data_IF_232371032138
#
_entry.id   IF_232371032138
#
_cell.length_a   1.000
_cell.length_b   1.000
_cell.length_c   1.000
_cell.angle_alpha   90.00
_cell.angle_beta   90.00
_cell.angle_gamma   90.00
#
_symmetry.space_group_name_H-M   'P 1'
#
loop_
_entity.id
_entity.type
_entity.pdbx_description
1 polymer ?
#
# COMPACT_ATOMS: atom_id res chain seq x y z
N UNK A 1 19.34 9.51 -19.47
CA UNK A 1 20.91 10.07 -19.63
C UNK A 1 20.84 11.46 -21.07
N UNK A 2 19.80 11.40 -21.26
CA UNK A 2 19.85 12.53 -22.85
C UNK A 2 20.19 13.77 -22.30
N UNK A 3 19.09 14.05 -20.84
CA UNK A 3 19.57 15.74 -20.31
C UNK A 3 20.68 15.56 -19.50
N UNK A 4 21.48 14.54 -19.32
CA UNK A 4 22.91 15.21 -19.12
C UNK A 4 23.67 15.37 -19.90
N UNK A 5 24.05 14.28 -20.85
CA UNK A 5 24.39 14.53 -21.88
C UNK A 5 24.31 15.87 -22.65
N UNK A 6 23.42 16.73 -22.97
CA UNK A 6 23.20 18.05 -23.57
C UNK A 6 23.47 18.94 -22.66
N UNK A 7 22.99 18.69 -21.12
CA UNK A 7 23.86 19.74 -20.20
C UNK A 7 25.48 20.11 -20.11
N UNK A 8 25.79 18.34 -20.11
CA UNK A 8 27.61 18.19 -20.16
C UNK A 8 27.99 18.96 -21.34
N UNK A 9 27.62 18.96 -22.86
CA UNK A 9 28.26 19.31 -23.79
C UNK A 9 27.96 21.12 -23.51
N UNK A 10 26.74 21.56 -23.47
CA UNK A 10 26.65 22.86 -22.99
C UNK A 10 28.34 23.39 -22.34
N UNK A 11 27.89 22.79 -21.11
CA UNK A 11 29.10 22.98 -19.95
C UNK A 11 30.45 23.06 -20.82
N UNK A 12 30.91 21.84 -20.93
CA UNK A 12 31.83 21.78 -21.66
C UNK A 12 32.33 22.68 -22.72
N UNK A 13 31.39 22.78 -23.87
CA UNK A 13 30.90 24.06 -24.65
C UNK A 13 32.02 25.41 -24.34
N UNK A 14 30.98 26.13 -23.13
CA UNK A 14 31.28 27.32 -22.59
C UNK A 14 32.76 27.54 -21.85
N UNK A 15 33.22 26.64 -21.51
CA UNK A 15 34.52 26.60 -20.21
C UNK A 15 35.71 26.48 -22.25
N UNK A 16 35.44 25.58 -23.10
CA UNK A 16 36.11 25.25 -23.96
C UNK A 16 36.06 26.68 -24.94
N UNK A 17 35.16 27.97 -24.82
CA UNK A 17 35.42 29.23 -25.58
C UNK A 17 35.87 29.82 -24.50
N UNK A 18 35.64 29.75 -23.28
CA UNK A 18 36.20 30.59 -22.28
C UNK A 18 38.16 30.46 -22.19
N UNK A 19 38.45 29.44 -22.32
CA UNK A 19 39.70 28.81 -22.28
C UNK A 19 40.27 29.72 -23.56
N UNK A 20 39.47 29.06 -24.19
CA UNK A 20 40.15 30.24 -26.05
C UNK A 20 40.27 31.47 -26.09
N UNK A 21 39.22 32.10 -25.15
CA UNK A 21 39.28 33.56 -25.23
C UNK A 21 40.01 34.16 -24.44
N UNK A 22 40.66 33.53 -23.55
CA UNK A 22 41.79 33.83 -22.52
C UNK A 22 43.11 33.68 -23.42
N UNK A 23 43.42 32.60 -24.18
CA UNK A 23 44.05 32.71 -25.11
C UNK A 23 44.77 33.23 -26.16
N UNK A 24 43.30 33.43 -26.78
CA UNK A 24 43.41 35.08 -27.42
C UNK A 24 43.70 36.63 -27.39
N UNK A 25 43.06 36.35 -26.30
CA UNK A 25 43.00 37.60 -25.34
C UNK A 25 44.84 37.75 -24.92
N UNK A 26 45.50 36.98 -23.90
CA UNK A 26 46.61 36.98 -24.00
C UNK A 26 47.70 37.30 -25.34
N UNK A 27 47.23 36.41 -26.67
CA UNK A 27 48.01 36.65 -27.57
C UNK A 27 47.98 38.22 -28.04
N UNK A 28 47.16 39.13 -28.09
CA UNK A 28 46.57 40.08 -28.48
C UNK A 28 47.01 41.01 -27.45
N UNK A 29 47.01 41.24 -26.46
CA UNK A 29 46.97 42.06 -25.47
C UNK A 29 48.76 42.12 -24.58
N UNK A 30 49.66 41.17 -24.46
CA UNK A 30 50.73 40.81 -24.21
C UNK A 30 51.91 41.27 -25.27
N UNK A 31 51.91 42.10 -25.60
CA UNK A 31 53.35 42.18 -26.82
C UNK A 31 54.69 41.99 -25.75
N UNK A 32 55.45 41.52 -26.17
CA UNK A 32 56.80 41.51 -25.77
C UNK A 32 57.03 40.10 -24.78
N UNK A 33 56.20 39.45 -24.45
CA UNK A 33 56.24 37.85 -23.35
C UNK A 33 57.19 37.92 -22.55
N UNK A 34 56.35 38.42 -21.21
CA UNK A 34 56.94 38.30 -20.07
C UNK A 34 56.87 36.97 -19.53
N UNK A 35 57.72 36.31 -18.64
CA UNK A 35 57.30 34.93 -17.93
C UNK A 35 56.22 34.89 -17.25
N UNK A 36 56.26 35.97 -16.74
CA UNK A 36 55.21 36.36 -15.46
C UNK A 36 53.84 36.47 -16.09
N UNK A 37 53.73 36.68 -17.40
CA UNK A 37 52.33 36.91 -17.56
C UNK A 37 51.56 35.17 -18.18
N UNK A 38 52.72 34.30 -18.76
CA UNK A 38 52.50 33.37 -19.08
C UNK A 38 52.21 32.35 -18.32
N UNK A 39 52.32 32.59 -17.22
CA UNK A 39 51.97 31.90 -15.69
C UNK A 39 50.77 32.17 -15.11
N UNK A 40 50.32 33.64 -15.46
CA UNK A 40 48.71 34.41 -15.06
C UNK A 40 48.07 33.52 -16.05
N UNK A 41 48.11 32.88 -17.05
CA UNK A 41 47.28 32.29 -18.18
C UNK A 41 47.64 30.89 -17.54
N UNK A 42 48.28 30.42 -17.34
CA UNK A 42 48.57 28.59 -16.83
C UNK A 42 47.60 28.30 -15.21
N UNK A 43 48.17 29.40 -14.47
CA UNK A 43 46.69 29.80 -13.11
C UNK A 43 45.13 29.93 -13.66
N UNK A 44 45.07 31.02 -14.44
CA UNK A 44 43.46 31.29 -15.24
C UNK A 44 43.02 29.99 -15.47
N UNK A 45 43.74 29.11 -16.51
CA UNK A 45 43.11 28.15 -17.47
C UNK A 45 43.10 26.79 -16.09
N UNK A 46 43.23 26.50 -15.16
CA UNK A 46 44.01 25.22 -13.64
C UNK A 46 42.62 26.13 -13.09
N UNK A 47 42.55 27.62 -12.46
CA UNK A 47 41.12 28.17 -11.98
C UNK A 47 40.35 27.27 -12.41
N UNK A 48 39.86 27.84 -14.09
CA UNK A 48 38.44 27.34 -15.12
C UNK A 48 38.61 25.87 -14.86
N UNK A 49 39.85 24.99 -15.30
CA UNK A 49 39.32 23.38 -14.82
C UNK A 49 39.29 23.15 -13.71
N UNK A 50 39.52 23.86 -12.27
CA UNK A 50 39.22 23.39 -10.74
C UNK A 50 37.31 23.88 -10.94
N UNK A 51 37.13 24.90 -11.22
CA UNK A 51 35.70 25.34 -11.63
C UNK A 51 34.66 24.20 -12.15
N UNK A 52 35.46 24.47 -13.43
CA UNK A 52 34.07 22.81 -14.15
C UNK A 52 34.41 21.50 -13.50
N UNK A 53 35.45 21.09 -13.14
CA UNK A 53 35.21 19.99 -12.19
C UNK A 53 34.28 19.98 -10.82
N UNK A 54 34.15 20.94 -10.37
CA UNK A 54 33.13 20.97 -9.62
C UNK A 54 32.34 21.23 -9.61
N UNK A 55 31.76 22.22 -10.75
CA UNK A 55 30.09 22.13 -11.73
C UNK A 55 29.62 21.18 -12.16
N UNK A 56 30.74 20.43 -12.51
CA UNK A 56 30.08 19.11 -12.94
C UNK A 56 30.06 17.96 -12.00
N UNK A 57 30.81 18.07 -10.52
CA UNK A 57 30.35 17.36 -9.27
C UNK A 57 28.71 17.79 -8.94
N UNK A 58 28.59 18.75 -8.75
CA UNK A 58 27.31 19.54 -8.49
C UNK A 58 26.22 18.77 -9.51
N UNK A 59 26.34 18.84 -10.61
CA UNK A 59 25.52 18.35 -12.08
C UNK A 59 25.33 17.04 -11.72
N UNK A 60 26.53 16.05 -10.73
CA UNK A 60 26.27 14.80 -11.07
C UNK A 60 25.51 14.40 -9.76
N UNK A 61 25.88 15.60 -8.84
CA UNK A 61 25.29 15.03 -7.20
C UNK A 61 23.34 15.46 -7.57
N UNK A 62 23.01 16.33 -7.80
CA UNK A 62 21.92 17.17 -8.41
C UNK A 62 20.79 15.87 -8.89
N UNK A 63 21.45 15.37 -10.14
CA UNK A 63 21.49 14.14 -10.90
C UNK A 63 20.91 12.58 -9.87
N UNK A 64 21.76 12.40 -8.95
CA UNK A 64 22.13 11.68 -8.17
C UNK A 64 20.69 11.54 -6.88
N UNK A 65 20.78 12.77 -7.23
CA UNK A 65 19.73 12.79 -5.57
C UNK A 65 18.57 13.09 -6.15
N UNK A 66 17.98 13.38 -7.65
CA UNK A 66 16.78 13.34 -8.19
C UNK A 66 16.06 12.29 -8.52
N UNK A 67 16.98 11.23 -8.73
CA UNK A 67 17.04 9.70 -8.93
C UNK A 67 16.60 8.95 -7.84
N UNK A 68 17.17 9.56 -6.95
CA UNK A 68 17.44 9.21 -5.53
C UNK A 68 16.03 8.80 -4.91
N UNK A 69 15.31 10.61 -4.88
CA UNK A 69 13.98 10.67 -4.90
C UNK A 69 13.09 10.27 -5.49
N UNK A 70 13.02 10.19 -6.55
CA UNK A 70 12.29 9.31 -7.53
C UNK A 70 12.23 7.97 -7.07
N UNK A 71 13.04 7.37 -7.05
CA UNK A 71 12.95 5.87 -6.58
C UNK A 71 12.35 5.72 -5.13
N UNK A 72 13.08 6.67 -3.93
CA UNK A 72 12.38 6.49 -2.47
C UNK A 72 10.79 6.65 -2.77
N UNK A 73 10.07 7.84 -3.37
CA UNK A 73 9.28 7.93 -3.72
C UNK A 73 8.45 6.55 -4.09
N UNK A 74 8.81 5.84 -5.74
CA UNK A 74 8.20 5.31 -5.71
C UNK A 74 8.03 3.66 -4.69
N UNK A 75 9.79 3.59 -4.01
CA UNK A 75 9.26 2.69 -3.14
C UNK A 75 8.44 2.58 -1.72
N UNK A 76 8.28 4.20 -0.82
CA UNK A 76 7.17 4.59 -0.51
C UNK A 76 6.02 3.94 -0.94
N UNK A 77 5.51 4.62 -2.25
CA UNK A 77 4.16 4.13 -2.50
C UNK A 77 3.96 2.77 -2.91
N UNK A 78 4.93 1.91 -3.31
CA UNK A 78 4.39 0.41 -3.57
C UNK A 78 4.26 0.24 -1.84
N UNK A 79 4.51 0.77 -0.92
CA UNK A 79 5.53 -0.12 0.96
C UNK A 79 3.82 0.20 0.74
N UNK A 80 3.09 1.71 1.27
CA UNK A 80 1.74 2.60 1.07
C UNK A 80 0.66 1.42 0.61
N UNK A 81 0.61 1.41 -0.48
CA UNK A 81 -0.37 -0.01 -1.56
C UNK A 81 -0.50 -1.52 -0.91
N UNK A 82 1.16 -1.91 -0.81
CA UNK A 82 1.12 -3.21 -0.04
C UNK A 82 0.54 -2.81 1.32
N UNK A 83 0.74 -2.40 1.95
CA UNK A 83 0.18 -2.02 3.59
C UNK A 83 -1.06 -2.26 3.51
N UNK A 84 -2.03 -1.04 2.94
CA UNK A 84 -3.14 -1.46 2.48
C UNK A 84 -3.91 -1.97 2.00
N UNK A 85 -3.63 -3.17 1.57
CA UNK A 85 -3.74 -4.22 0.85
C UNK A 85 -3.83 -5.50 1.75
N UNK A 86 -2.48 -5.39 2.89
CA UNK A 86 -2.67 -6.35 3.88
C UNK A 86 -4.28 -5.93 4.92
N UNK A 87 -3.92 -4.41 5.00
CA UNK A 87 -5.13 -3.67 5.71
C UNK A 87 -6.77 -4.41 5.36
N UNK A 88 -7.18 -4.68 4.22
CA UNK A 88 -7.95 -4.66 3.71
C UNK A 88 -8.55 -6.65 3.76
N UNK A 89 -7.14 -7.21 3.41
CA UNK A 89 -7.67 -8.62 3.63
C UNK A 89 -7.83 -8.87 4.57
N UNK A 90 -6.97 -7.96 6.05
CA UNK A 90 -6.92 -8.50 7.46
C UNK A 90 -8.50 -8.17 7.92
N UNK A 91 -9.63 -7.06 7.16
CA UNK A 91 -10.64 -6.51 7.19
C UNK A 91 -11.76 -8.17 7.08
N UNK A 92 -11.76 -8.10 5.93
CA UNK A 92 -11.94 -9.47 5.27
C UNK A 92 -12.12 -10.97 5.96
N UNK A 93 -11.29 -11.28 6.52
CA UNK A 93 -10.77 -12.40 7.24
C UNK A 93 -11.19 -11.75 8.65
N UNK A 94 -11.39 -10.91 9.16
CA UNK A 94 -12.00 -10.51 10.61
C UNK A 94 -13.43 -10.84 10.46
N UNK A 95 -14.03 -10.20 9.33
CA UNK A 95 -15.27 -10.19 9.08
C UNK A 95 -15.83 -11.35 8.76
N UNK A 96 -15.08 -12.78 8.11
CA UNK A 96 -15.13 -13.72 7.87
C UNK A 96 -15.66 -14.97 9.02
N UNK A 97 -14.35 -14.21 10.64
CA UNK A 97 -14.52 -15.17 11.21
C UNK A 97 -15.73 -14.61 12.10
N UNK A 98 -16.20 -12.88 12.10
CA UNK A 98 -17.50 -12.98 12.77
C UNK A 98 -18.49 -13.43 12.80
N UNK A 99 -18.81 -13.53 11.04
CA UNK A 99 -20.08 -14.63 10.77
C UNK A 99 -19.95 -15.79 10.78
N UNK A 100 -18.92 -16.81 10.81
CA UNK A 100 -18.54 -17.62 11.27
C UNK A 100 -18.45 -18.35 12.83
N UNK A 101 -18.32 -17.13 13.39
CA UNK A 101 -18.87 -17.48 15.19
C UNK A 101 -19.78 -16.88 15.16
N UNK A 102 -20.86 -15.80 14.66
CA UNK A 102 -22.29 -15.63 14.30
C UNK A 102 -23.27 -17.22 14.26
N UNK A 103 -22.91 -17.25 13.10
CA UNK A 103 -23.30 -18.69 12.31
C UNK A 103 -23.71 -19.82 13.23
N UNK A 104 -22.29 -20.54 14.08
CA UNK A 104 -21.68 -21.14 14.75
C UNK A 104 -22.75 -20.83 16.14
N UNK A 105 -22.62 -19.78 16.63
CA UNK A 105 -23.94 -19.15 18.13
C UNK A 105 -25.13 -19.71 17.58
N UNK A 106 -25.31 -19.42 16.13
CA UNK A 106 -26.81 -19.40 15.93
C UNK A 106 -27.46 -20.91 16.16
N UNK A 107 -26.71 -22.15 16.23
CA UNK A 107 -27.08 -23.13 16.07
C UNK A 107 -27.69 -23.62 17.55
N UNK A 108 -27.33 -22.64 18.24
CA UNK A 108 -27.95 -22.36 19.85
C UNK A 108 -29.62 -22.52 19.91
N UNK A 109 -29.88 -22.21 18.64
CA UNK A 109 -31.45 -21.85 18.74
C UNK A 109 -32.43 -23.04 17.74
N UNK A 110 -31.70 -24.04 17.58
CA UNK A 110 -32.01 -24.88 16.90
C UNK A 110 -32.66 -25.89 18.24
N UNK A 111 -34.04 -26.22 17.76
CA UNK A 111 -35.03 -26.73 18.86
C UNK A 111 -35.48 -27.98 17.83
N UNK A 112 -35.57 -29.51 18.71
CA UNK A 112 -36.31 -30.34 17.77
C UNK A 112 -37.55 -30.24 16.89
N UNK A 113 -38.38 -28.61 17.60
CA UNK A 113 -39.41 -28.40 16.65
C UNK A 113 -38.90 -27.78 15.59
N UNK A 114 -37.78 -26.96 15.51
CA UNK A 114 -37.66 -25.99 14.40
C UNK A 114 -36.76 -26.70 13.53
N UNK A 115 -35.88 -27.83 13.51
CA UNK A 115 -34.92 -28.58 12.98
C UNK A 115 -35.40 -28.38 11.30
N UNK A 116 -36.86 -28.94 10.89
CA UNK A 116 -37.36 -29.19 10.09
C UNK A 116 -36.92 -27.82 9.04
N UNK A 117 -37.13 -26.44 9.52
CA UNK A 117 -36.74 -25.63 8.72
C UNK A 117 -35.71 -24.50 8.46
N UNK A 118 -34.25 -25.46 9.08
CA UNK A 118 -33.39 -25.21 8.43
C UNK A 118 -32.99 -25.26 7.14
N UNK A 119 -32.04 -24.50 6.66
CA UNK A 119 -31.41 -24.19 5.45
C UNK A 119 -30.83 -25.70 4.91
N UNK A 120 -30.86 -25.56 3.68
CA UNK A 120 -29.64 -26.38 3.06
C UNK A 120 -28.16 -26.48 3.69
N UNK A 121 -27.64 -25.30 3.93
CA UNK A 121 -26.35 -25.21 4.46
C UNK A 121 -26.00 -25.87 5.59
N UNK A 122 -27.41 -25.44 6.40
CA UNK A 122 -26.79 -25.58 8.09
C UNK A 122 -27.32 -27.42 8.12
N UNK A 123 -27.83 -27.91 7.10
CA UNK A 123 -28.25 -29.31 7.12
C UNK A 123 -27.12 -30.26 6.95
N UNK A 124 -25.63 -29.32 6.23
CA UNK A 124 -24.57 -30.36 6.21
C UNK A 124 -24.27 -30.65 7.36
N UNK A 125 -24.25 -29.39 8.26
CA UNK A 125 -23.48 -29.25 9.88
C UNK A 125 -24.35 -30.53 10.82
N UNK A 126 -25.48 -31.39 9.77
CA UNK A 126 -25.86 -32.57 10.56
C UNK A 126 -26.09 -33.80 9.94
N UNK A 127 -25.18 -33.93 9.00
CA UNK A 127 -25.17 -35.30 8.65
C UNK A 127 -25.17 -36.48 9.09
N UNK A 128 -25.80 -37.30 8.84
CA UNK A 128 -26.39 -38.59 9.15
C UNK A 128 -27.92 -38.58 10.13
N UNK A 129 -28.26 -36.76 10.15
CA UNK A 129 -29.53 -37.39 10.99
C UNK A 129 -30.77 -37.72 9.66
N UNK A 130 -31.89 -38.42 10.00
CA UNK A 130 -32.78 -38.66 9.25
C UNK A 130 -33.45 -37.24 8.70
N UNK A 131 -34.15 -36.84 7.98
CA UNK A 131 -34.86 -35.85 7.37
C UNK A 131 -36.23 -35.52 8.69
N UNK A 132 -36.38 -37.16 8.48
CA UNK A 132 -38.27 -37.03 9.00
C UNK A 132 -38.17 -37.77 10.77
N UNK A 133 -36.84 -37.24 11.04
CA UNK A 133 -36.77 -37.18 12.70
C UNK A 133 -37.56 -37.16 13.19
N UNK A 134 -38.37 -37.91 14.42
CA UNK A 134 -39.15 -37.48 15.46
C UNK A 134 -38.76 -36.01 16.05
N UNK A 135 -39.15 -35.41 17.27
CA UNK A 135 -38.41 -34.76 18.22
C UNK A 135 -37.78 -35.20 19.27
N UNK A 136 -38.59 -36.39 19.55
CA UNK A 136 -37.84 -36.96 20.64
C UNK A 136 -36.44 -38.05 20.09
N UNK A 137 -36.73 -38.22 18.72
CA UNK A 137 -35.21 -38.74 17.94
C UNK A 137 -34.03 -37.28 17.76
N UNK A 138 -34.63 -36.33 17.95
CA UNK A 138 -34.06 -35.16 17.60
C UNK A 138 -33.10 -34.49 19.09
N UNK A 139 -33.80 -34.71 20.46
CA UNK A 139 -33.66 -33.89 21.17
C UNK A 139 -31.94 -34.74 21.92
N UNK A 140 -32.09 -36.17 22.13
CA UNK A 140 -30.59 -36.23 22.63
C UNK A 140 -29.58 -36.00 21.47
N UNK A 141 -29.47 -36.37 20.47
CA UNK A 141 -28.46 -35.67 19.43
C UNK A 141 -28.35 -33.96 19.08
N UNK A 142 -29.11 -33.43 19.51
CA UNK A 142 -28.93 -31.96 19.70
C UNK A 142 -28.24 -31.75 20.55
N UNK A 143 -28.55 -32.27 22.07
CA UNK A 143 -28.34 -32.36 23.10
C UNK A 143 -26.85 -32.32 23.35
N UNK A 144 -26.03 -33.48 22.47
CA UNK A 144 -25.16 -33.92 22.25
C UNK A 144 -23.93 -32.58 21.50
N UNK A 145 -24.20 -32.55 20.46
CA UNK A 145 -23.83 -31.81 19.49
C UNK A 145 -24.05 -30.40 19.28
N UNK A 146 -24.96 -29.39 20.06
CA UNK A 146 -25.03 -28.04 20.57
C UNK A 146 -24.28 -27.80 21.43
N UNK A 147 -23.39 -28.37 21.99
CA UNK A 147 -22.49 -27.87 23.15
C UNK A 147 -20.88 -28.08 22.30
N UNK A 148 -20.84 -28.57 21.02
CA UNK A 148 -19.55 -28.68 20.74
C UNK A 148 -19.35 -27.83 19.85
N UNK A 149 -20.62 -27.32 18.81
CA UNK A 149 -20.64 -25.51 18.41
C UNK A 149 -20.18 -24.29 19.22
N UNK A 150 -20.78 -24.68 20.55
CA UNK A 150 -20.56 -23.51 21.01
C UNK A 150 -19.23 -23.10 22.01
N UNK A 151 -18.73 -24.34 21.78
CA UNK A 151 -16.97 -24.60 21.92
C UNK A 151 -16.26 -24.24 21.05
N UNK A 152 -16.61 -24.68 19.86
CA UNK A 152 -15.86 -23.77 18.43
C UNK A 152 -16.11 -22.67 18.51
N UNK A 153 -17.42 -21.79 18.50
CA UNK A 153 -17.88 -20.78 18.28
C UNK A 153 -16.69 -19.88 19.64
N UNK A 154 -16.11 -20.60 20.80
CA UNK A 154 -16.12 -19.70 21.87
C UNK A 154 -14.19 -19.65 21.26
N UNK A 155 -13.51 -20.62 20.76
CA UNK A 155 -12.45 -20.90 20.02
C UNK A 155 -11.72 -19.77 19.27
N UNK A 156 -13.07 -19.33 18.20
CA UNK A 156 -12.47 -18.07 17.64
C UNK A 156 -12.52 -16.65 18.55
N UNK A 157 -13.23 -16.89 19.39
CA UNK A 157 -12.71 -15.28 20.10
C UNK A 157 -11.24 -14.79 20.55
N UNK A 158 -10.72 -15.74 20.82
CA UNK A 158 -8.41 -15.32 20.98
C UNK A 158 -8.49 -14.93 19.46
N UNK A 159 -9.04 -15.95 18.60
CA UNK A 159 -8.24 -15.29 17.10
C UNK A 159 -8.94 -14.05 16.37
N UNK A 160 -10.11 -14.09 16.85
CA UNK A 160 -10.33 -12.53 16.71
C UNK A 160 -9.81 -11.50 17.29
N UNK A 161 -9.35 -10.95 18.44
CA UNK A 161 -8.53 -10.72 19.08
C UNK A 161 -7.32 -10.20 18.81
N UNK A 162 -6.67 -11.47 18.50
CA UNK A 162 -5.08 -11.25 17.95
C UNK A 162 -5.46 -10.54 16.17
N UNK A 163 -6.09 -10.49 15.35
CA UNK A 163 -7.10 -10.51 13.94
C UNK A 163 -7.01 -8.80 14.47
N UNK A 164 -7.91 -8.41 15.81
CA UNK A 164 -8.41 -7.19 15.52
C UNK A 164 -6.94 -6.13 16.50
N UNK A 165 -5.94 -6.36 16.81
CA UNK A 165 -5.15 -5.91 17.62
C UNK A 165 -3.79 -5.39 16.05
N UNK A 166 -3.69 -6.94 15.12
CA UNK A 166 -2.86 -6.73 13.51
C UNK A 166 -3.32 -6.15 12.61
N UNK A 167 -4.99 -5.59 13.04
CA UNK A 167 -5.63 -4.46 12.07
C UNK A 167 -5.70 -3.08 12.81
N UNK A 168 -5.09 -2.77 14.22
CA UNK A 168 -5.19 -1.78 14.47
C UNK A 168 -3.36 -1.25 14.12
N UNK A 169 -2.33 -2.24 14.60
CA UNK A 169 -1.29 -2.57 13.73
C UNK A 169 -1.40 -1.49 12.81
N UNK A 170 -1.65 -2.18 11.51
CA UNK A 170 -1.70 -2.51 10.04
C UNK A 170 -2.60 -1.16 9.84
N UNK A 171 -3.56 -0.24 10.64
CA UNK A 171 -4.14 1.04 10.70
C UNK A 171 -3.06 2.11 10.56
N UNK A 172 -1.95 2.36 12.05
CA UNK A 172 -1.05 3.08 11.75
C UNK A 172 0.33 2.88 10.70
N UNK A 173 0.40 1.67 10.38
CA UNK A 173 1.45 1.27 9.63
C UNK A 173 1.24 2.36 8.23
N UNK A 174 -0.12 2.20 7.73
CA UNK A 174 -0.84 3.07 6.29
C UNK A 174 -0.87 4.18 6.69
N UNK A 175 -1.19 4.80 7.66
CA UNK A 175 -1.01 6.06 8.38
C UNK A 175 0.64 6.60 8.14
N UNK A 176 1.12 6.15 8.68
CA UNK A 176 2.58 6.12 8.96
C UNK A 176 3.14 6.46 7.28
N UNK A 177 3.05 5.68 6.46
CA UNK A 177 3.43 5.07 5.17
C UNK A 177 2.82 6.27 3.96
N UNK A 178 1.67 6.69 4.65
CA UNK A 178 0.74 7.91 3.74
C UNK A 178 1.34 9.28 4.14
N UNK A 179 2.38 9.52 5.25
CA UNK A 179 2.90 10.54 5.43
C UNK A 179 3.37 11.71 4.35
N UNK A 180 4.35 10.93 3.84
CA UNK A 180 5.71 11.33 2.51
C UNK A 180 4.27 12.07 1.44
N UNK A 181 3.01 11.13 1.55
CA UNK A 181 2.30 11.40 0.44
C UNK A 181 1.14 13.10 0.92
N UNK A 182 0.87 13.47 2.60
CA UNK A 182 -0.27 13.85 2.81
C UNK A 182 -0.59 15.32 1.73
N UNK A 183 0.33 16.23 1.43
CA UNK A 183 0.39 17.43 0.63
C UNK A 183 -0.63 16.65 -0.46
N UNK A 184 0.44 15.72 -1.62
CA UNK A 184 -1.02 15.21 -2.40
C UNK A 184 -2.42 14.50 -2.58
N UNK A 185 -2.36 13.86 -0.80
CA UNK A 185 -3.48 13.63 -0.95
C UNK A 185 -4.54 14.74 -0.22
N UNK A 186 -4.18 15.80 0.48
CA UNK A 186 -5.18 16.60 1.04
C UNK A 186 -5.42 17.51 -0.24
N UNK A 187 -4.23 17.69 -1.42
CA UNK A 187 -5.36 18.27 -2.83
C UNK A 187 -5.92 17.16 -3.30
N UNK A 188 -6.56 15.95 -3.64
CA UNK A 188 -7.41 14.78 -3.52
C UNK A 188 -8.78 15.19 -3.07
N UNK A 189 -8.75 16.26 -1.76
CA UNK A 189 -9.79 16.41 -1.18
C UNK A 189 -10.37 14.67 -0.64
N UNK A 190 -9.89 14.24 0.15
CA UNK A 190 -9.71 12.69 0.77
C UNK A 190 -9.70 12.76 1.97
N UNK A 191 -9.61 12.27 3.06
CA UNK A 191 -9.57 11.94 4.50
C UNK A 191 -9.11 10.33 4.24
N UNK A 192 -7.65 10.35 4.45
CA UNK A 192 -7.55 8.78 4.32
C UNK A 192 -7.79 8.24 6.11
N UNK A 193 -7.79 8.78 7.22
CA UNK A 193 -8.39 8.18 8.14
C UNK A 193 -10.15 7.68 8.15
N UNK A 194 -10.89 9.06 7.40
CA UNK A 194 -12.15 8.64 7.30
C UNK A 194 -12.23 7.29 6.69
N UNK A 195 -11.95 7.22 5.48
CA UNK A 195 -12.17 6.11 4.50
C UNK A 195 -11.27 5.07 4.85
N UNK A 196 -10.45 4.76 5.98
CA UNK A 196 -9.42 4.04 6.36
C UNK A 196 -10.67 3.37 7.51
N UNK A 197 -11.00 3.98 8.19
CA UNK A 197 -12.31 3.59 9.09
C UNK A 197 -13.68 3.38 8.00
N UNK A 198 -13.55 3.93 7.67
CA UNK A 198 -15.25 3.85 6.74
C UNK A 198 -15.01 2.06 6.08
N UNK A 199 -13.90 1.45 5.94
CA UNK A 199 -13.76 -0.05 5.08
C UNK A 199 -14.13 -0.81 6.22
N UNK A 200 -13.91 -0.32 7.73
CA UNK A 200 -14.06 -1.25 9.14
C UNK A 200 -15.46 -1.23 8.95
N UNK A 201 -16.31 -0.43 8.59
CA UNK A 201 -17.78 -0.66 8.32
C UNK A 201 -18.64 -1.20 7.28
N UNK A 202 -17.74 -1.31 6.47
CA UNK A 202 -18.78 -1.43 4.94
C UNK A 202 -18.85 -3.30 5.15
N UNK A 203 -20.50 -3.68 5.27
CA UNK A 203 -20.71 -5.10 5.30
C UNK A 203 -20.97 -5.54 3.61
N UNK A 204 -20.76 -5.00 2.18
CA UNK A 204 -21.49 -4.94 0.86
C UNK A 204 -20.55 -4.14 0.34
N UNK A 205 -20.49 -5.13 -1.10
CA UNK A 205 -19.51 -4.36 -1.59
C UNK A 205 -17.86 -4.02 -1.52
N UNK A 206 -17.15 -4.26 -0.29
CA UNK A 206 -15.84 -4.39 0.31
C UNK A 206 -14.83 -3.74 -1.05
N UNK A 207 -14.66 -4.73 -1.77
CA UNK A 207 -13.90 -4.86 -2.60
C UNK A 207 -13.75 -3.87 -3.93
N UNK A 208 -15.44 -3.30 -3.97
CA UNK A 208 -15.51 -1.66 -4.85
C UNK A 208 -15.10 -0.81 -4.04
N UNK A 209 -15.54 -0.74 -2.62
CA UNK A 209 -15.01 0.27 -1.79
C UNK A 209 -13.53 0.25 -1.45
N UNK A 210 -13.17 -0.40 -1.37
CA UNK A 210 -11.60 -0.89 -0.92
C UNK A 210 -10.67 -0.73 -2.38
N UNK A 211 -11.26 -0.73 -3.68
CA UNK A 211 -10.33 -0.47 -4.72
C UNK A 211 -10.92 1.06 -5.24
N UNK A 212 -11.93 2.01 -4.65
CA UNK A 212 -11.68 3.02 -4.86
C UNK A 212 -11.07 3.87 -4.13
N UNK A 213 -10.44 3.20 -3.14
CA UNK A 213 -9.64 3.85 -2.43
C UNK A 213 -8.04 3.57 -2.55
N UNK A 214 -7.42 2.64 -3.22
CA UNK A 214 -6.83 2.53 -3.75
C UNK A 214 -6.08 3.27 -4.83
N UNK A 215 -7.53 3.42 -6.07
CA UNK A 215 -7.31 4.01 -7.06
C UNK A 215 -6.82 5.76 -6.75
N UNK A 216 -7.84 6.16 -5.55
CA UNK A 216 -7.49 7.65 -4.72
C UNK A 216 -5.70 7.35 -4.45
N UNK A 217 -5.44 6.84 -3.99
CA UNK A 217 -4.40 6.32 -3.24
C UNK A 217 -2.46 6.36 -4.10
N UNK A 218 -3.71 5.38 -5.18
CA UNK A 218 -2.49 5.40 -6.77
C UNK A 218 -2.28 6.78 -7.37
N UNK A 219 -3.84 7.55 -7.82
CA UNK A 219 -3.43 8.75 -8.06
C UNK A 219 -2.65 9.90 -7.00
N UNK A 220 -2.72 9.92 -5.88
CA UNK A 220 -1.82 10.57 -4.84
C UNK A 220 -0.68 10.36 -5.52
N UNK A 221 -0.08 9.29 -5.28
CA UNK A 221 1.62 8.38 -5.22
C UNK A 221 2.13 8.65 -6.29
N UNK A 222 1.06 8.56 -7.22
CA UNK A 222 1.25 8.85 -9.22
C UNK A 222 1.92 7.22 -9.42
N UNK A 223 1.25 6.26 -8.43
CA UNK A 223 2.08 4.66 -9.03
C UNK A 223 0.99 3.75 -9.36
N UNK A 224 1.36 3.38 -10.99
CA UNK A 224 0.40 2.45 -11.20
C UNK A 224 0.73 1.39 -11.34
N UNK A 225 2.03 0.62 -10.66
CA UNK A 225 2.11 -0.89 -10.56
C UNK A 225 1.28 -1.80 -10.18
N UNK A 226 0.85 -1.53 -9.06
CA UNK A 226 -0.43 -2.02 -7.87
C UNK A 226 -1.64 -2.41 -8.60
N UNK A 227 -2.36 -3.55 -8.26
CA UNK A 227 -3.66 -4.20 -8.91
C UNK A 227 -4.06 -4.92 -7.47
N UNK A 228 -5.03 -4.04 -7.02
CA UNK A 228 -5.70 -5.05 -6.15
C UNK A 228 -6.37 -6.30 -6.26
N UNK A 229 -5.78 -7.50 -6.12
CA UNK A 229 -6.85 -8.90 -6.11
C UNK A 229 -8.32 -8.56 -5.62
N UNK A 230 -9.18 -9.34 -6.24
CA UNK A 230 -10.28 -9.50 -6.22
C UNK A 230 -10.87 -10.60 -5.31
N UNK A 231 -11.42 -9.97 -4.45
CA UNK A 231 -12.22 -10.99 -3.73
C UNK A 231 -13.51 -10.86 -3.28
N UNK A 232 -14.38 -11.49 -3.26
CA UNK A 232 -16.04 -11.99 -2.75
C UNK A 232 -16.25 -11.50 -1.48
N UNK A 233 -17.27 -10.77 -1.64
CA UNK A 233 -17.52 -10.21 -0.27
C UNK A 233 -17.94 -11.87 0.58
N UNK A 234 -17.55 -11.58 1.76
CA UNK A 234 -17.71 -12.31 3.18
C UNK A 234 -19.19 -12.91 2.86
N UNK A 235 -19.21 -14.44 2.87
CA UNK A 235 -21.09 -15.20 2.71
C UNK A 235 -21.44 -15.36 3.91
N UNK A 236 -22.63 -14.71 3.96
CA UNK A 236 -23.80 -14.66 5.10
C UNK A 236 -24.58 -16.10 5.36
N UNK A 237 -24.00 -16.67 5.87
CA UNK A 237 -25.13 -18.20 5.56
C UNK A 237 -26.48 -18.26 6.57
N UNK A 238 -27.59 -18.22 6.39
CA UNK A 238 -28.83 -18.24 7.08
C UNK A 238 -29.05 -19.55 7.22
N UNK A 239 -29.29 -19.75 8.92
CA UNK A 239 -29.71 -21.20 9.83
C UNK A 239 -30.73 -21.72 9.29
N UNK A 240 -31.66 -20.49 9.18
CA UNK A 240 -33.01 -21.29 8.54
C UNK A 240 -33.28 -20.76 7.34
N UNK A 241 -33.91 -21.52 6.67
CA UNK A 241 -34.95 -21.23 4.84
C UNK A 241 -35.44 -19.73 4.88
N UNK A 242 -35.23 -18.36 4.45
CA UNK A 242 -35.70 -17.23 4.34
C UNK A 242 -37.51 -18.21 3.85
N UNK A 243 -38.15 -17.15 4.77
CA UNK A 243 -39.67 -17.58 4.57
C UNK A 243 -40.15 -17.34 3.26
#
# INVERSE_FOLDING_TARGET
MEKFGRCFKWITFTYVILVLVIIFAYGFFVKGGSWGSLSDVVIAVFTVLIAYTTNMLLIAAWLTSSSWLDQSKHSSAQELLLSLSEYYFTIHEIKTMYIEKRFLESFTKITPNNYHKLSSQALKYFEGTPKNATPAQLAPFLDFILPTFKEEAEKLKPQIYAIKEKLNQLKFEVMTKASPFAIEIEHLDFDLITEINFMLTIDENMHKNASQLFDKLSAATGYDGFKLMYIADPVKDGLFKDA
#
